data_IF_673973695061
#
_entry.id   IF_673973695061
#
_cell.length_a   1.000
_cell.length_b   1.000
_cell.length_c   1.000
_cell.angle_alpha   90.00
_cell.angle_beta   90.00
_cell.angle_gamma   90.00
#
_symmetry.space_group_name_H-M   'P 1'
#
loop_
_entity.id
_entity.type
_entity.pdbx_description
1 polymer ?
#
# COMPACT_ATOMS: atom_id res chain seq x y z
N UNK A 1 -38.37 14.15 -36.82
CA UNK A 1 -38.20 14.76 -36.42
C UNK A 1 -36.85 14.94 -35.80
N UNK A 2 -35.63 16.26 -35.43
CA UNK A 2 -34.62 15.79 -34.68
C UNK A 2 -34.92 15.57 -33.49
N UNK A 3 -34.60 14.50 -33.34
CA UNK A 3 -34.09 14.18 -31.60
C UNK A 3 -33.32 15.45 -31.61
N UNK A 4 -33.04 16.34 -30.75
CA UNK A 4 -32.09 16.99 -30.22
C UNK A 4 -31.69 16.05 -29.26
N UNK A 5 -30.45 15.61 -29.54
CA UNK A 5 -29.77 14.79 -28.24
C UNK A 5 -29.07 15.53 -27.47
N UNK A 6 -29.54 16.44 -26.39
CA UNK A 6 -29.17 16.85 -25.34
C UNK A 6 -27.90 16.38 -24.87
N UNK A 7 -26.44 17.27 -24.92
CA UNK A 7 -25.68 16.46 -24.46
C UNK A 7 -25.89 15.86 -22.77
N UNK A 8 -25.61 14.70 -22.42
CA UNK A 8 -25.88 14.30 -21.21
C UNK A 8 -24.80 14.99 -20.24
N UNK A 9 -24.98 15.74 -19.19
CA UNK A 9 -24.48 16.49 -18.39
C UNK A 9 -24.06 14.92 -17.62
N UNK A 10 -22.37 15.30 -17.27
CA UNK A 10 -22.10 13.81 -15.74
C UNK A 10 -21.30 14.79 -14.78
N UNK A 11 -21.45 14.68 -13.75
CA UNK A 11 -21.11 14.75 -12.52
C UNK A 11 -19.47 14.54 -12.77
N UNK A 12 -18.25 15.66 -12.42
CA UNK A 12 -17.15 15.45 -12.18
C UNK A 12 -16.65 16.31 -10.97
N UNK A 13 -15.85 15.33 -10.30
CA UNK A 13 -15.20 16.34 -8.99
C UNK A 13 -13.87 16.75 -9.05
N UNK A 14 -13.98 17.81 -8.88
CA UNK A 14 -12.65 18.78 -8.51
C UNK A 14 -11.16 18.59 -7.86
N UNK A 15 -10.33 18.72 -7.94
CA UNK A 15 -9.36 18.36 -7.52
C UNK A 15 -9.73 18.50 -5.40
N UNK A 16 -10.09 19.45 -5.57
CA UNK A 16 -10.37 20.33 -4.04
C UNK A 16 -11.86 19.78 -3.60
N UNK A 17 -12.01 18.23 -4.02
CA UNK A 17 -13.37 17.55 -3.67
C UNK A 17 -15.20 18.31 -3.97
N UNK A 18 -15.19 19.04 -4.74
CA UNK A 18 -16.23 19.81 -5.42
C UNK A 18 -16.39 19.03 -6.49
N UNK A 19 -17.91 18.63 -6.53
CA UNK A 19 -18.93 17.96 -7.37
C UNK A 19 -19.35 19.28 -8.54
N UNK A 20 -19.29 19.35 -9.75
CA UNK A 20 -19.69 19.90 -10.54
C UNK A 20 -20.34 19.22 -11.76
N UNK A 21 -21.01 19.66 -12.31
CA UNK A 21 -22.01 19.15 -13.81
C UNK A 21 -21.41 19.59 -14.71
N UNK A 22 -20.77 18.90 -16.10
CA UNK A 22 -19.67 19.28 -16.58
C UNK A 22 -20.45 17.98 -18.24
N UNK A 23 -20.61 18.98 -19.39
CA UNK A 23 -20.83 18.16 -21.02
C UNK A 23 -19.58 17.31 -21.35
N UNK A 24 -18.30 17.74 -20.73
CA UNK A 24 -16.62 17.61 -21.63
C UNK A 24 -16.14 16.21 -19.94
N UNK A 25 -15.61 15.15 -20.82
CA UNK A 25 -14.98 14.13 -20.32
C UNK A 25 -13.28 14.64 -20.52
N UNK A 26 -12.70 14.38 -19.40
CA UNK A 26 -11.43 14.41 -19.78
C UNK A 26 -10.61 13.03 -19.60
N UNK A 27 -9.71 13.07 -20.44
CA UNK A 27 -9.57 11.68 -20.98
C UNK A 27 -7.80 11.29 -20.10
N UNK A 28 -7.33 12.79 -19.88
CA UNK A 28 -6.30 12.18 -19.40
C UNK A 28 -6.18 11.60 -18.17
N UNK A 29 -5.02 11.11 -17.55
CA UNK A 29 -4.93 10.43 -16.30
C UNK A 29 -5.54 11.11 -14.84
N UNK A 30 -6.35 10.76 -13.88
CA UNK A 30 -6.58 11.33 -12.89
C UNK A 30 -6.17 11.06 -11.80
N UNK A 31 -5.97 11.61 -10.99
CA UNK A 31 -5.63 10.65 -9.46
C UNK A 31 -7.03 12.06 -8.48
N UNK A 32 -7.09 11.38 -7.76
CA UNK A 32 -8.34 10.84 -6.70
C UNK A 32 -8.27 9.91 -5.18
N UNK A 33 -7.76 11.09 -4.43
CA UNK A 33 -7.11 11.26 -3.26
C UNK A 33 -8.77 10.39 -2.30
N UNK A 34 -8.35 9.62 -1.44
CA UNK A 34 -9.33 8.99 -1.07
C UNK A 34 -9.18 9.14 0.42
N UNK A 35 -10.60 9.71 1.31
CA UNK A 35 -10.76 10.36 2.87
C UNK A 35 -10.37 9.32 3.31
N UNK A 36 -9.74 9.42 4.67
CA UNK A 36 -9.05 8.38 5.91
C UNK A 36 -10.21 7.50 5.79
N UNK A 37 -10.21 5.84 5.86
CA UNK A 37 -11.26 5.02 6.71
C UNK A 37 -10.74 4.20 7.38
N UNK A 38 -11.44 3.67 8.51
CA UNK A 38 -11.31 2.76 9.32
C UNK A 38 -11.57 1.37 9.20
N UNK A 39 -10.74 0.57 8.94
CA UNK A 39 -10.78 -0.34 8.33
C UNK A 39 -10.20 -1.38 9.56
N UNK A 40 -10.92 -2.01 9.48
CA UNK A 40 -10.13 -4.05 10.61
C UNK A 40 -9.53 -5.22 9.97
N UNK A 41 -8.09 -5.33 10.28
CA UNK A 41 -7.82 -6.05 9.90
C UNK A 41 -7.72 -7.36 10.37
N UNK A 42 -6.94 -7.90 9.90
CA UNK A 42 -7.57 -10.22 10.22
C UNK A 42 -7.37 -10.30 11.84
N UNK A 43 -6.09 -9.95 12.19
CA UNK A 43 -5.74 -9.79 13.94
C UNK A 43 -6.79 -8.63 14.92
N UNK A 44 -8.04 -8.24 14.54
CA UNK A 44 -8.91 -7.33 15.03
C UNK A 44 -8.51 -6.31 15.09
N UNK A 45 -7.48 -5.69 14.97
CA UNK A 45 -6.78 -3.76 14.91
C UNK A 45 -7.31 -3.40 13.96
N UNK A 46 -8.20 -1.94 14.72
CA UNK A 46 -8.76 -1.12 13.71
C UNK A 46 -8.09 -0.03 13.72
N UNK A 47 -7.58 0.14 11.99
CA UNK A 47 -6.59 1.25 11.85
C UNK A 47 -7.21 2.09 10.49
N UNK A 48 -6.55 3.22 10.96
CA UNK A 48 -7.03 4.45 9.50
C UNK A 48 -5.93 4.22 8.52
N UNK A 49 -6.60 4.21 7.34
CA UNK A 49 -6.24 4.13 6.23
C UNK A 49 -6.88 4.74 5.30
N UNK A 50 -5.53 5.55 4.49
CA UNK A 50 -6.36 6.24 3.12
C UNK A 50 -5.19 5.86 1.66
N UNK A 51 -5.41 5.77 0.14
CA UNK A 51 -5.60 5.92 -0.51
C UNK A 51 -4.99 6.60 -1.48
N UNK A 52 -4.02 6.88 -2.65
CA UNK A 52 -4.42 7.77 -3.86
C UNK A 52 -4.68 6.48 -4.90
N UNK A 53 -5.43 6.91 -5.98
CA UNK A 53 -6.42 6.08 -7.25
C UNK A 53 -5.45 7.25 -8.66
N UNK A 54 -4.83 6.33 -8.98
CA UNK A 54 -4.23 6.68 -10.74
C UNK A 54 -5.17 6.38 -11.81
N UNK A 55 -6.19 6.40 -12.70
CA UNK A 55 -6.63 6.32 -13.23
C UNK A 55 -7.12 7.11 -14.65
N UNK A 56 -7.64 6.92 -15.54
CA UNK A 56 -7.79 7.33 -16.73
C UNK A 56 -9.38 6.56 -17.45
N UNK A 57 -10.17 7.50 -18.17
CA UNK A 57 -10.75 7.28 -19.14
C UNK A 57 -10.60 6.76 -20.24
N UNK A 58 -11.26 5.29 -20.76
CA UNK A 58 -10.41 4.95 -21.81
C UNK A 58 -11.44 5.19 -22.98
N UNK A 59 -12.76 4.53 -22.55
CA UNK A 59 -14.01 4.90 -23.28
C UNK A 59 -14.94 5.31 -22.63
N UNK A 60 -15.36 6.96 -23.23
CA UNK A 60 -15.89 7.88 -22.71
C UNK A 60 -17.75 7.39 -22.70
N UNK A 61 -17.97 6.30 -23.85
CA UNK A 61 -19.50 6.09 -23.93
C UNK A 61 -19.90 5.25 -22.92
N UNK A 62 -19.15 4.67 -22.39
CA UNK A 62 -18.95 3.63 -21.46
C UNK A 62 -19.26 4.33 -20.17
N UNK A 63 -17.98 4.85 -19.65
CA UNK A 63 -18.37 5.99 -18.83
C UNK A 63 -19.42 7.13 -18.49
N UNK A 64 -20.41 7.46 -19.33
CA UNK A 64 -21.77 7.91 -19.60
C UNK A 64 -22.49 6.90 -19.65
N UNK A 65 -22.84 6.18 -19.99
CA UNK A 65 -23.73 5.21 -20.32
C UNK A 65 -23.98 3.85 -19.26
N UNK A 66 -23.00 3.09 -18.90
CA UNK A 66 -22.57 2.80 -18.26
C UNK A 66 -22.98 2.87 -16.62
N UNK A 67 -22.71 3.85 -15.90
CA UNK A 67 -22.61 4.21 -14.66
C UNK A 67 -22.82 5.45 -14.37
N UNK A 68 -24.05 5.86 -13.51
CA UNK A 68 -24.84 7.18 -13.52
C UNK A 68 -23.59 8.29 -12.88
N UNK A 69 -23.04 7.98 -11.61
CA UNK A 69 -21.98 8.62 -11.52
C UNK A 69 -20.73 8.13 -10.58
N UNK A 70 -19.90 8.00 -12.03
CA UNK A 70 -18.56 7.39 -11.74
C UNK A 70 -17.84 7.79 -10.70
N UNK A 71 -17.38 8.60 -10.55
CA UNK A 71 -16.52 9.48 -9.41
C UNK A 71 -16.87 8.50 -7.98
N UNK A 72 -18.45 9.09 -7.87
CA UNK A 72 -19.03 7.84 -6.36
C UNK A 72 -18.75 6.32 -6.61
N UNK A 73 -19.22 5.92 -7.74
CA UNK A 73 -19.05 4.32 -8.32
C UNK A 73 -17.64 4.49 -7.74
N UNK A 74 -16.88 4.98 -7.91
CA UNK A 74 -15.55 4.56 -7.79
C UNK A 74 -14.74 4.32 -6.38
N UNK A 75 -15.06 5.22 -6.20
CA UNK A 75 -14.82 5.43 -4.18
C UNK A 75 -15.37 4.44 -3.73
N UNK A 76 -16.55 4.08 -3.88
CA UNK A 76 -17.73 2.84 -3.14
C UNK A 76 -16.88 1.72 -3.48
N UNK A 77 -16.43 1.62 -4.39
CA UNK A 77 -15.82 0.37 -5.18
C UNK A 77 -14.52 0.34 -4.50
N UNK A 78 -13.22 1.45 -4.49
CA UNK A 78 -12.44 1.44 -4.28
C UNK A 78 -12.57 1.34 -2.24
N UNK A 79 -13.31 2.05 -1.47
CA UNK A 79 -13.50 1.77 -0.10
C UNK A 79 -13.75 0.17 0.30
N UNK A 80 -14.35 -0.64 -0.89
CA UNK A 80 -15.12 -1.98 -0.21
C UNK A 80 -13.87 -2.90 -0.30
N UNK A 81 -13.37 -2.28 -2.00
CA UNK A 81 -12.00 -3.27 -2.19
C UNK A 81 -11.08 -2.95 -1.20
N UNK A 82 -10.59 -1.82 -0.50
CA UNK A 82 -9.68 -1.79 0.20
C UNK A 82 -9.90 -2.34 1.47
N UNK A 83 -11.34 -2.07 2.16
CA UNK A 83 -11.62 -2.74 3.09
C UNK A 83 -11.26 -4.68 3.43
N UNK A 84 -11.56 -5.05 2.46
CA UNK A 84 -11.89 -6.09 1.74
C UNK A 84 -10.18 -7.28 2.01
N UNK A 85 -9.42 -6.19 0.77
CA UNK A 85 -7.68 -6.86 1.04
C UNK A 85 -7.09 -6.16 2.39
N UNK A 86 -7.24 -5.51 3.08
CA UNK A 86 -6.93 -5.38 4.39
C UNK A 86 -7.42 -6.36 5.16
N UNK A 87 -8.67 -6.43 4.96
CA UNK A 87 -9.51 -7.74 6.32
C UNK A 87 -8.88 -8.51 6.03
N UNK A 88 -8.35 -9.28 5.42
CA UNK A 88 -7.43 -10.66 5.14
C UNK A 88 -6.20 -10.93 5.65
N UNK A 89 -5.37 -9.37 6.16
CA UNK A 89 -3.95 -9.33 6.57
C UNK A 89 -3.76 -8.57 7.69
N UNK A 90 -2.79 -9.04 8.14
CA UNK A 90 -2.47 -8.89 9.50
C UNK A 90 -1.87 -7.51 9.54
N UNK A 91 -1.33 -6.58 10.53
CA UNK A 91 -1.33 -5.40 10.60
C UNK A 91 0.16 -5.46 10.40
N UNK A 92 0.71 -6.16 10.38
CA UNK A 92 2.43 -6.71 10.73
C UNK A 92 2.61 -6.17 8.31
N UNK A 93 1.52 -7.35 8.42
CA UNK A 93 1.98 -7.39 6.97
C UNK A 93 1.52 -6.45 5.92
N UNK A 94 0.45 -5.58 6.69
CA UNK A 94 -0.14 -4.07 6.12
C UNK A 94 0.88 -3.44 6.21
N UNK A 95 1.18 -3.51 7.02
CA UNK A 95 2.83 -2.07 7.37
C UNK A 95 4.05 -2.58 6.51
N UNK A 96 4.11 -3.77 5.97
CA UNK A 96 5.60 -4.27 5.21
C UNK A 96 5.26 -4.54 3.78
N UNK A 97 3.91 -4.73 3.52
CA UNK A 97 3.49 -5.49 1.90
C UNK A 97 2.75 -4.58 0.96
N UNK A 98 3.50 -3.27 1.52
CA UNK A 98 2.49 -2.63 1.14
C UNK A 98 2.58 -2.63 -0.68
N UNK A 99 3.84 -2.59 -1.15
CA UNK A 99 3.62 -3.29 -3.15
C UNK A 99 3.40 -4.48 -3.31
N UNK A 100 2.55 -5.05 -2.92
CA UNK A 100 1.58 -6.59 -2.91
C UNK A 100 0.29 -6.27 -2.71
N UNK A 101 0.12 -5.30 -1.75
CA UNK A 101 -1.66 -4.79 -1.40
C UNK A 101 -1.67 -4.24 -2.71
N UNK A 102 -0.99 -2.71 -3.10
CA UNK A 102 -1.27 -1.89 -3.82
C UNK A 102 -1.15 -2.82 -5.34
N UNK A 103 -0.55 -4.00 -5.94
CA UNK A 103 -0.64 -4.62 -6.77
C UNK A 103 -2.20 -5.37 -6.91
N UNK A 104 -2.50 -5.39 -5.86
CA UNK A 104 -3.64 -6.98 -5.77
C UNK A 104 -4.94 -5.89 -5.52
N UNK A 105 -5.00 -4.45 -4.95
CA UNK A 105 -5.86 -3.67 -5.25
C UNK A 105 -5.87 -3.24 -6.52
N UNK A 106 -5.22 -2.63 -7.32
CA UNK A 106 -4.85 -2.20 -8.77
C UNK A 106 -5.43 -3.39 -9.46
N UNK A 107 -4.94 -4.37 -9.54
CA UNK A 107 -5.79 -5.92 -10.19
C UNK A 107 -7.78 -5.83 -9.88
N UNK A 108 -7.91 -5.58 -8.73
CA UNK A 108 -9.23 -5.85 -8.61
C UNK A 108 -10.04 -4.77 -8.85
N UNK A 109 -9.32 -3.60 -8.67
CA UNK A 109 -9.86 -2.66 -9.46
C UNK A 109 -10.08 -2.37 -10.31
N UNK A 110 -9.22 -2.61 -11.50
CA UNK A 110 -9.18 -2.61 -12.56
C UNK A 110 -10.17 -3.43 -13.36
N UNK A 111 -10.23 -4.61 -12.84
CA UNK A 111 -11.49 -5.89 -13.55
C UNK A 111 -12.81 -4.98 -13.26
N UNK A 112 -12.69 -4.40 -11.75
CA UNK A 112 -14.23 -4.17 -11.61
C UNK A 112 -14.73 -2.88 -12.82
N UNK A 113 -13.79 -1.62 -13.02
CA UNK A 113 -13.90 -0.68 -13.84
C UNK A 113 -13.38 -0.72 -15.08
N UNK A 114 -13.15 -1.62 -15.38
CA UNK A 114 -12.91 -2.05 -17.03
C UNK A 114 -14.56 -2.14 -17.84
N UNK A 115 -15.84 -2.53 -17.02
CA UNK A 115 -16.72 -2.33 -17.62
C UNK A 115 -17.57 -0.48 -18.06
N UNK A 116 -17.03 -0.14 -16.91
CA UNK A 116 -17.27 1.48 -17.40
C UNK A 116 -16.59 2.04 -17.84
N UNK A 117 -15.41 1.28 -18.68
CA UNK A 117 -14.39 2.36 -19.51
C UNK A 117 -13.79 3.04 -18.96
N UNK A 118 -13.05 2.39 -17.58
CA UNK A 118 -12.06 3.32 -16.93
C UNK A 118 -11.13 2.03 -16.66
N UNK A 119 -9.61 2.54 -16.63
CA UNK A 119 -8.25 2.07 -16.28
C UNK A 119 -8.14 2.05 -15.65
N UNK A 120 -7.70 1.43 -14.61
CA UNK A 120 -7.02 1.67 -12.94
C UNK A 120 -5.60 1.99 -13.76
N UNK A 121 -4.36 2.54 -13.20
CA UNK A 121 -3.26 2.59 -13.54
C UNK A 121 -2.24 2.18 -12.24
N UNK A 122 -2.92 3.05 -11.35
CA UNK A 122 -1.83 2.64 -10.03
C UNK A 122 -2.86 3.10 -9.12
N UNK A 123 -2.36 2.21 -7.74
CA UNK A 123 -3.04 2.47 -6.68
C UNK A 123 -1.76 2.35 -5.46
N UNK A 124 -1.81 3.64 -4.54
CA UNK A 124 -1.35 3.86 -3.42
C UNK A 124 -1.74 3.82 -2.32
N UNK A 125 -1.25 2.72 -1.13
CA UNK A 125 -1.47 3.58 0.23
C UNK A 125 -0.73 4.76 0.65
N UNK A 126 -1.40 5.31 1.38
CA UNK A 126 -0.57 6.77 1.90
C UNK A 126 -0.10 6.44 3.07
N UNK A 127 -1.08 6.79 4.14
CA UNK A 127 -0.86 6.36 5.32
C UNK A 127 -1.03 5.02 5.62
N UNK A 128 -1.03 4.46 6.68
CA UNK A 128 -1.53 3.22 7.77
C UNK A 128 -1.11 3.61 9.25
N UNK A 129 -2.10 4.06 9.78
CA UNK A 129 -2.40 4.45 10.95
C UNK A 129 -2.83 3.67 12.12
N UNK A 130 -2.42 2.95 12.62
CA UNK A 130 -3.06 1.73 14.17
C UNK A 130 -3.14 2.52 15.35
N UNK A 131 -3.84 1.99 16.07
CA UNK A 131 -4.20 2.95 17.58
C UNK A 131 -3.24 3.09 18.12
N UNK A 132 -2.84 4.00 18.95
CA UNK A 132 -2.15 4.38 19.65
C UNK A 132 -1.48 3.57 20.96
N UNK A 133 -2.02 2.51 21.37
CA UNK A 133 -1.55 2.06 21.91
C UNK A 133 -1.42 0.49 21.83
N UNK A 134 -1.59 0.09 20.39
CA UNK A 134 -1.25 -1.17 19.25
C UNK A 134 0.24 -0.52 18.94
N UNK A 135 0.35 1.02 18.59
CA UNK A 135 1.78 1.38 17.82
C UNK A 135 3.06 1.16 19.34
N UNK A 136 2.53 1.94 20.65
CA UNK A 136 3.30 2.08 21.23
C UNK A 136 3.89 0.48 21.90
N UNK A 137 2.68 -0.80 21.77
CA UNK A 137 3.12 -2.08 21.88
C UNK A 137 4.04 -2.57 20.70
N UNK A 138 3.62 -2.14 19.33
CA UNK A 138 4.83 -2.81 18.80
C UNK A 138 5.82 -2.08 18.32
N UNK A 139 6.36 -0.99 18.91
CA UNK A 139 7.43 0.15 19.32
C UNK A 139 8.26 -0.45 20.44
N UNK A 140 7.74 -0.75 21.39
CA UNK A 140 8.22 -1.88 22.25
C UNK A 140 9.27 -3.36 21.60
N UNK A 141 8.09 -3.69 21.11
CA UNK A 141 8.03 -5.34 20.74
C UNK A 141 9.56 -5.04 19.45
N UNK A 142 9.42 -4.19 18.35
CA UNK A 142 10.88 -3.90 17.93
C UNK A 142 12.11 -3.57 18.37
N UNK A 143 11.88 -2.38 19.54
CA UNK A 143 13.22 -2.19 20.49
C UNK A 143 13.87 -3.57 20.72
N UNK A 144 12.79 -4.51 21.59
CA UNK A 144 13.60 -5.73 22.31
C UNK A 144 13.83 -6.69 21.30
N UNK A 145 13.00 -6.58 20.34
CA UNK A 145 14.07 -7.40 18.92
C UNK A 145 15.31 -7.08 18.01
N UNK A 146 15.71 -5.73 18.31
CA UNK A 146 16.73 -4.87 17.59
C UNK A 146 17.76 -5.16 18.79
N UNK A 147 17.46 -5.64 20.50
CA UNK A 147 18.53 -5.20 21.41
C UNK A 147 18.82 -6.62 21.31
N UNK A 148 17.97 -7.80 21.28
CA UNK A 148 18.46 -8.93 21.22
C UNK A 148 19.10 -9.65 20.16
N UNK A 149 18.91 -9.33 18.73
CA UNK A 149 19.37 -9.27 17.43
C UNK A 149 21.21 -8.66 17.76
N UNK A 150 21.24 -7.57 18.65
CA UNK A 150 22.34 -6.61 18.82
C UNK A 150 23.33 -7.36 19.45
N UNK A 151 22.60 -7.87 20.64
CA UNK A 151 23.76 -9.16 21.13
C UNK A 151 23.64 -10.44 21.22
N UNK A 152 23.10 -10.81 19.73
CA UNK A 152 23.26 -12.39 19.22
C UNK A 152 24.93 -11.59 18.60
N UNK A 153 24.73 -10.63 17.76
CA UNK A 153 25.63 -9.74 16.88
C UNK A 153 27.25 -10.11 17.30
N UNK A 154 26.74 -9.57 18.61
CA UNK A 154 27.97 -9.32 19.79
C UNK A 154 28.60 -10.06 19.86
N UNK A 155 27.68 -11.48 20.53
CA UNK A 155 28.12 -12.73 21.21
C UNK A 155 28.65 -13.43 19.81
N UNK A 156 28.47 -13.32 19.30
CA UNK A 156 29.24 -13.84 17.49
C UNK A 156 30.39 -13.22 16.98
N UNK A 157 30.54 -12.10 16.93
CA UNK A 157 31.77 -11.09 17.05
C UNK A 157 32.97 -11.74 17.87
N UNK A 158 32.24 -11.55 19.28
CA UNK A 158 33.21 -12.14 20.45
C UNK A 158 34.23 -13.66 20.05
N UNK A 159 32.96 -14.51 19.66
CA UNK A 159 33.37 -15.81 18.98
C UNK A 159 33.97 -15.63 18.18
N UNK A 160 33.82 -15.68 17.02
CA UNK A 160 34.88 -15.27 15.83
C UNK A 160 36.23 -14.66 16.12
N UNK A 161 36.21 -13.65 17.04
CA UNK A 161 37.08 -12.77 17.39
C UNK A 161 38.22 -13.54 18.08
N UNK A 162 37.86 -14.46 19.41
CA UNK A 162 38.38 -15.50 20.20
C UNK A 162 38.78 -16.92 19.43
N UNK A 163 38.37 -17.26 18.15
CA UNK A 163 38.57 -18.36 17.53
C UNK A 163 39.56 -17.72 16.96
N UNK A 164 39.14 -16.58 16.26
CA UNK A 164 40.68 -16.07 15.28
C UNK A 164 41.90 -15.34 15.75
N UNK A 165 41.85 -14.87 16.78
CA UNK A 165 42.68 -15.19 17.74
C UNK A 165 43.67 -16.20 18.27
N UNK A 166 42.93 -17.76 18.50
CA UNK A 166 43.39 -18.67 18.51
C UNK A 166 44.36 -19.27 17.63
N UNK A 167 43.54 -19.19 16.44
CA UNK A 167 43.92 -19.84 15.47
C UNK A 167 45.57 -19.13 15.29
N UNK A 168 45.70 -17.61 15.03
CA UNK A 168 46.31 -16.65 15.01
C UNK A 168 47.76 -16.95 15.93
N UNK A 169 47.35 -17.28 17.13
CA UNK A 169 48.61 -17.95 18.30
C UNK A 169 48.81 -19.40 18.15
N UNK A 170 48.43 -20.25 17.76
CA UNK A 170 48.59 -21.45 17.16
C UNK A 170 49.81 -21.56 15.70
N UNK A 171 49.16 -20.21 15.20
CA UNK A 171 49.80 -20.61 13.48
C UNK A 171 51.27 -19.85 13.59
N UNK A 172 51.54 -18.84 15.03
CA UNK A 172 52.30 -17.46 15.39
C UNK A 172 53.65 -19.36 15.79
N UNK A 173 52.87 -19.62 16.76
CA UNK A 173 53.96 -21.00 17.32
C UNK A 173 54.44 -22.09 16.74
N UNK A 174 53.77 -22.46 15.58
CA UNK A 174 54.25 -23.98 14.61
C UNK A 174 55.10 -23.09 14.07
N UNK A 175 55.33 -21.83 13.28
CA UNK A 175 56.39 -20.99 12.75
C UNK A 175 57.20 -20.83 13.44
N UNK A 176 57.33 -20.82 14.57
CA UNK A 176 58.45 -20.39 15.63
C UNK A 176 59.27 -22.06 15.51
N UNK A 177 58.54 -22.87 15.85
CA UNK A 177 58.87 -24.02 15.92
C UNK A 177 59.56 -24.62 14.78
N UNK A 178 59.28 -24.49 13.60
CA UNK A 178 59.89 -24.63 12.40
C UNK A 178 61.18 -23.70 11.69
N UNK A 179 61.17 -23.27 12.65
CA UNK A 179 62.34 -21.50 12.33
C UNK A 179 63.64 -22.08 13.09
N UNK A 180 63.33 -23.04 14.33
CA UNK A 180 64.40 -23.54 14.98
C UNK A 180 64.82 -24.75 14.61
#
# INVERSE_FOLDING_TARGET
WPIIDRPKAITVRDQRGRSYMTSSIDLREQVYDFPKQNVITKDNVTTEINALLYFQIVDPIKAVYEIENLPNAIEKLTQTTLRNVIGELELDETLTSRDTINAKLRAVLDDATNKWGVKVNRVELQDITPPESVRMAMEKQMQAERNRRAEILKAEGEKTSAILKSEGEKTSQINNAEAE
#
